data_IF_206439446337
#
_entry.id   IF_206439446337
#
_cell.length_a   1.000
_cell.length_b   1.000
_cell.length_c   1.000
_cell.angle_alpha   90.00
_cell.angle_beta   90.00
_cell.angle_gamma   90.00
#
_symmetry.space_group_name_H-M   'P 1'
#
loop_
_entity.id
_entity.type
_entity.pdbx_description
1 polymer ?
#
# COMPACT_ATOMS: atom_id res chain seq x y z
N UNK A 1 0.60 33.61 -45.24
CA UNK A 1 1.82 34.99 -45.73
C UNK A 1 2.98 34.47 -44.57
N UNK A 2 4.31 35.31 -45.14
CA UNK A 2 5.10 35.63 -44.29
C UNK A 2 5.19 36.96 -44.19
N UNK A 3 5.89 38.02 -43.23
CA UNK A 3 7.09 37.92 -42.47
C UNK A 3 7.56 37.31 -40.92
N UNK A 4 8.26 36.96 -40.59
CA UNK A 4 9.60 36.96 -40.57
C UNK A 4 10.59 38.26 -40.06
N UNK A 5 11.38 38.25 -39.09
CA UNK A 5 12.70 39.37 -38.90
C UNK A 5 13.68 38.03 -38.36
N UNK A 6 14.78 38.02 -38.05
CA UNK A 6 15.60 37.32 -37.58
C UNK A 6 17.10 37.73 -37.41
N UNK A 7 17.85 37.58 -36.30
CA UNK A 7 19.22 37.85 -35.93
C UNK A 7 19.48 37.15 -34.73
N UNK A 8 20.36 36.01 -34.62
CA UNK A 8 22.18 36.04 -34.37
C UNK A 8 22.46 37.16 -33.88
N UNK A 9 23.73 36.82 -32.92
CA UNK A 9 25.07 36.34 -33.14
C UNK A 9 25.60 35.65 -32.10
N UNK A 10 26.64 34.39 -32.35
CA UNK A 10 27.34 33.86 -31.02
C UNK A 10 28.73 34.37 -32.01
N UNK A 11 29.95 33.92 -31.76
CA UNK A 11 30.54 32.64 -30.19
C UNK A 11 32.28 33.25 -30.03
N UNK A 12 32.58 31.93 -29.69
CA UNK A 12 34.19 32.32 -29.24
C UNK A 12 34.82 32.98 -28.17
N UNK A 13 35.63 32.22 -27.25
CA UNK A 13 36.72 31.27 -27.30
C UNK A 13 37.67 31.53 -26.23
N UNK A 14 38.96 30.38 -25.71
CA UNK A 14 38.89 29.07 -25.64
C UNK A 14 39.89 28.62 -24.36
N UNK A 15 40.52 27.62 -24.29
CA UNK A 15 41.29 26.70 -23.96
C UNK A 15 41.94 27.09 -22.35
N UNK A 16 42.83 26.55 -21.91
CA UNK A 16 43.11 24.72 -21.97
C UNK A 16 43.92 24.39 -20.33
N UNK A 17 44.81 23.20 -20.08
CA UNK A 17 45.58 22.39 -19.37
C UNK A 17 45.47 22.96 -18.36
N UNK A 18 46.60 22.43 -17.06
CA UNK A 18 47.54 21.36 -17.06
C UNK A 18 46.86 20.49 -15.92
N UNK A 19 48.02 19.17 -15.84
CA UNK A 19 48.26 18.86 -14.64
C UNK A 19 49.80 18.34 -14.24
N UNK A 20 49.93 17.38 -13.41
CA UNK A 20 50.21 17.21 -11.83
C UNK A 20 51.14 17.56 -11.11
N UNK A 21 51.96 17.18 -9.44
CA UNK A 21 51.69 15.86 -9.44
C UNK A 21 51.69 15.58 -7.89
N UNK A 22 52.08 14.10 -7.57
CA UNK A 22 52.64 13.71 -6.84
C UNK A 22 52.00 13.09 -5.15
N UNK A 23 51.68 11.74 -4.47
CA UNK A 23 52.15 11.45 -2.87
C UNK A 23 51.82 11.94 -1.90
N UNK A 24 51.46 11.37 -0.90
CA UNK A 24 52.10 9.75 -0.43
C UNK A 24 51.55 9.29 0.42
N UNK A 25 51.16 7.64 0.81
CA UNK A 25 51.23 6.86 2.24
C UNK A 25 50.50 6.66 3.08
N UNK A 26 49.89 5.81 3.53
CA UNK A 26 49.46 4.96 4.70
C UNK A 26 48.38 5.59 5.76
N UNK A 27 48.01 4.74 6.90
CA UNK A 27 48.81 3.34 7.15
C UNK A 27 46.95 2.34 8.05
N UNK A 28 47.55 1.07 8.07
CA UNK A 28 47.13 -0.04 8.94
C UNK A 28 45.64 -0.25 8.34
N UNK A 29 45.28 -2.04 8.82
CA UNK A 29 45.95 -2.65 9.31
C UNK A 29 45.87 -4.23 8.96
N UNK A 30 46.45 -5.44 8.95
CA UNK A 30 45.88 -7.13 8.44
C UNK A 30 46.45 -7.43 9.81
N UNK A 31 45.35 -8.60 10.38
CA UNK A 31 46.01 -9.87 10.79
C UNK A 31 44.67 -10.52 10.53
N UNK A 32 44.42 -11.61 9.63
CA UNK A 32 44.43 -13.18 9.85
C UNK A 32 43.41 -13.57 10.95
N UNK A 33 42.63 -14.68 11.42
CA UNK A 33 43.01 -15.96 9.79
C UNK A 33 41.31 -16.87 9.86
N UNK A 34 41.01 -17.61 8.90
CA UNK A 34 41.12 -18.90 8.35
C UNK A 34 40.37 -18.84 7.54
N UNK A 35 40.96 -19.56 6.20
CA UNK A 35 40.92 -20.40 5.44
C UNK A 35 39.79 -21.02 5.43
N UNK A 36 39.19 -21.58 4.54
CA UNK A 36 40.16 -22.08 3.23
C UNK A 36 39.39 -22.25 1.87
N UNK A 37 40.51 -21.99 0.64
CA UNK A 37 40.15 -22.26 -0.76
C UNK A 37 39.09 -22.66 -1.28
N UNK A 38 38.79 -22.61 -2.50
CA UNK A 38 39.86 -22.22 -3.90
C UNK A 38 39.53 -22.03 -4.92
N UNK A 39 40.34 -21.64 -6.08
CA UNK A 39 40.48 -21.85 -7.27
C UNK A 39 39.77 -20.20 -7.95
N UNK A 40 40.36 -19.44 -8.76
CA UNK A 40 40.33 -18.33 -9.22
C UNK A 40 40.51 -18.38 -10.87
N UNK A 41 39.38 -18.19 -11.29
CA UNK A 41 39.11 -17.86 -12.93
C UNK A 41 39.02 -16.50 -13.27
N UNK A 42 39.93 -15.96 -14.19
CA UNK A 42 39.20 -14.61 -15.14
C UNK A 42 38.34 -14.66 -16.10
N UNK A 43 37.52 -13.15 -15.93
CA UNK A 43 37.11 -12.61 -16.92
C UNK A 43 36.34 -11.82 -16.88
N UNK A 44 36.37 -10.86 -17.86
CA UNK A 44 35.59 -9.80 -18.32
C UNK A 44 34.57 -9.32 -17.82
N UNK A 45 34.14 -7.39 -17.64
CA UNK A 45 32.76 -7.15 -17.12
C UNK A 45 31.50 -7.77 -18.04
N UNK A 46 30.52 -7.96 -17.41
CA UNK A 46 29.28 -6.92 -18.27
C UNK A 46 27.96 -7.78 -17.42
N UNK A 47 27.10 -6.70 -17.08
CA UNK A 47 25.61 -7.67 -16.22
C UNK A 47 25.80 -7.70 -15.04
N UNK A 48 25.40 -6.80 -14.24
CA UNK A 48 24.51 -7.01 -13.03
C UNK A 48 22.99 -7.80 -13.05
N UNK A 49 23.18 -9.12 -13.37
CA UNK A 49 21.89 -9.98 -12.72
C UNK A 49 21.32 -10.32 -11.68
N UNK A 50 20.30 -9.20 -11.03
CA UNK A 50 19.85 -9.41 -9.62
C UNK A 50 19.26 -11.10 -9.59
N UNK A 51 20.14 -12.38 -9.09
CA UNK A 51 20.40 -13.24 -8.79
C UNK A 51 19.53 -13.52 -7.16
N UNK A 52 18.16 -13.56 -7.58
CA UNK A 52 17.56 -14.45 -6.02
C UNK A 52 18.20 -15.28 -6.06
N UNK A 53 18.40 -16.14 -5.14
CA UNK A 53 18.88 -17.62 -5.01
C UNK A 53 17.43 -18.12 -4.46
N UNK A 54 17.38 -19.20 -5.99
CA UNK A 54 15.95 -20.01 -6.11
C UNK A 54 16.76 -21.14 -4.62
N UNK A 55 16.62 -21.04 -3.75
CA UNK A 55 16.73 -22.45 -2.81
C UNK A 55 15.90 -22.81 -1.68
N UNK A 56 13.66 -23.08 -2.43
CA UNK A 56 13.44 -23.87 -2.12
C UNK A 56 12.19 -24.08 -2.90
N UNK A 57 11.62 -24.85 -3.04
CA UNK A 57 10.27 -25.41 -3.29
C UNK A 57 9.49 -24.98 -2.29
N UNK A 58 8.78 -23.69 -2.32
CA UNK A 58 7.73 -23.60 -1.34
C UNK A 58 6.47 -23.77 -1.50
N UNK A 59 5.87 -24.44 -1.41
CA UNK A 59 4.53 -24.89 -1.77
C UNK A 59 3.62 -23.77 -1.44
N UNK A 60 2.03 -23.82 -1.65
CA UNK A 60 1.31 -23.21 -2.00
C UNK A 60 0.23 -22.89 -0.53
N UNK A 61 0.87 -23.25 0.55
CA UNK A 61 0.48 -23.51 2.21
C UNK A 61 0.82 -22.36 2.71
N UNK A 62 1.74 -21.41 2.52
CA UNK A 62 2.13 -20.12 3.06
C UNK A 62 1.48 -19.21 3.00
N UNK A 63 0.36 -18.95 2.41
CA UNK A 63 -0.62 -17.81 2.70
C UNK A 63 -1.95 -18.10 2.66
N UNK A 64 -1.94 -18.83 3.73
CA UNK A 64 -3.74 -18.93 4.11
C UNK A 64 -3.63 -18.61 5.85
N UNK A 65 -3.76 -18.14 6.52
CA UNK A 65 -3.97 -17.50 7.76
C UNK A 65 -4.76 -18.90 8.20
N UNK A 66 -4.00 -18.99 9.53
CA UNK A 66 -4.92 -20.44 10.74
C UNK A 66 -5.74 -19.33 10.84
N UNK A 67 -6.42 -20.24 11.32
CA UNK A 67 -8.29 -19.54 11.80
C UNK A 67 -7.99 -19.90 13.67
N UNK A 68 -8.43 -18.79 14.10
CA UNK A 68 -8.82 -18.16 15.18
C UNK A 68 -10.22 -18.54 15.54
N UNK A 69 -10.44 -18.99 16.60
CA UNK A 69 -12.15 -19.30 16.84
C UNK A 69 -12.96 -17.90 17.51
N UNK A 70 -12.22 -17.12 18.17
CA UNK A 70 -12.43 -16.24 19.24
C UNK A 70 -12.99 -14.74 18.50
N UNK A 71 -14.26 -14.83 18.42
CA UNK A 71 -15.04 -13.56 17.52
C UNK A 71 -14.58 -12.14 18.22
N UNK A 72 -14.62 -11.96 20.07
CA UNK A 72 -13.73 -11.03 19.93
C UNK A 72 -12.21 -10.52 19.98
N UNK A 73 -11.49 -11.07 19.45
CA UNK A 73 -9.88 -11.12 18.58
C UNK A 73 -10.51 -10.36 17.43
N UNK A 74 -11.79 -10.61 16.67
CA UNK A 74 -11.49 -10.35 15.10
C UNK A 74 -11.89 -9.01 15.05
N UNK A 75 -12.76 -8.75 16.17
CA UNK A 75 -12.86 -7.11 15.84
C UNK A 75 -11.52 -6.08 15.98
N UNK A 76 -10.93 -6.59 17.18
CA UNK A 76 -9.37 -5.72 17.25
C UNK A 76 -8.50 -5.75 16.39
N UNK A 77 -8.68 -6.87 15.45
CA UNK A 77 -7.93 -6.65 13.94
C UNK A 77 -8.66 -5.93 12.93
N UNK A 78 -9.40 -5.37 13.24
CA UNK A 78 -10.08 -4.70 11.67
C UNK A 78 -10.23 -3.30 12.29
N UNK A 79 -9.51 -2.97 12.88
CA UNK A 79 -8.97 -1.25 13.28
C UNK A 79 -7.89 -1.22 12.52
N UNK A 80 -7.30 -0.13 12.33
CA UNK A 80 -6.17 0.02 11.19
C UNK A 80 -4.52 -0.67 11.82
N UNK A 81 -3.84 -0.25 10.74
CA UNK A 81 -2.31 -0.30 11.34
C UNK A 81 -1.66 0.91 12.17
N UNK A 82 -2.72 1.73 12.03
CA UNK A 82 -2.58 2.84 13.24
C UNK A 82 -2.90 2.93 14.49
N UNK A 83 -1.99 3.64 15.66
CA UNK A 83 -2.10 3.74 16.88
C UNK A 83 -3.39 4.28 17.29
N UNK A 84 -3.74 4.28 18.55
CA UNK A 84 -5.46 4.82 18.82
C UNK A 84 -4.85 6.43 19.12
N UNK A 85 -3.41 6.82 19.49
CA UNK A 85 -3.00 8.14 18.91
C UNK A 85 -3.24 8.65 17.96
N UNK A 86 -2.81 7.87 16.73
CA UNK A 86 -3.05 8.39 15.17
C UNK A 86 -4.89 8.44 14.88
N UNK A 87 -5.04 7.43 15.11
CA UNK A 87 -6.62 7.64 14.97
C UNK A 87 -7.02 8.81 15.44
N UNK A 88 -6.67 9.07 16.84
CA UNK A 88 -7.49 10.49 17.41
C UNK A 88 -6.99 11.90 17.20
N UNK A 89 -5.78 11.76 16.20
CA UNK A 89 -5.13 13.15 15.73
C UNK A 89 -5.83 13.04 14.18
N UNK A 90 -5.74 12.19 13.49
CA UNK A 90 -6.83 11.50 11.98
C UNK A 90 -8.47 12.54 12.51
N UNK A 91 -8.90 12.26 13.41
CA UNK A 91 -10.41 12.23 13.81
C UNK A 91 -10.43 13.67 14.17
N UNK A 92 -9.35 14.33 14.77
CA UNK A 92 -9.46 15.81 15.71
C UNK A 92 -9.09 16.33 14.46
N UNK A 93 -8.25 15.91 13.47
CA UNK A 93 -8.45 16.91 11.79
C UNK A 93 -9.48 15.91 11.06
N UNK A 94 -10.13 14.98 11.04
CA UNK A 94 -11.58 15.13 10.61
C UNK A 94 -12.82 16.16 10.78
N UNK A 95 -12.80 16.28 12.20
CA UNK A 95 -13.88 17.00 13.07
C UNK A 95 -13.89 18.30 12.31
N UNK A 96 -12.39 18.96 11.75
CA UNK A 96 -13.19 20.25 11.47
C UNK A 96 -13.66 20.67 10.43
N UNK A 97 -13.98 19.97 9.47
CA UNK A 97 -14.59 19.94 8.20
C UNK A 97 -15.59 19.09 8.29
N UNK A 98 -15.69 18.57 9.48
CA UNK A 98 -17.42 17.48 9.11
C UNK A 98 -17.70 16.95 10.10
N UNK A 99 -18.80 16.62 10.59
CA UNK A 99 -19.54 16.08 12.05
C UNK A 99 -19.42 14.66 11.71
N UNK A 100 -18.86 14.31 13.15
CA UNK A 100 -18.29 12.73 13.45
C UNK A 100 -18.99 12.34 14.52
N UNK A 101 -20.08 11.46 14.35
CA UNK A 101 -20.98 10.88 15.56
C UNK A 101 -20.11 10.23 16.59
N UNK A 102 -20.30 11.38 17.72
CA UNK A 102 -19.64 10.44 19.06
C UNK A 102 -19.47 9.23 19.28
N UNK A 103 -20.09 7.75 19.05
CA UNK A 103 -19.92 6.99 19.30
C UNK A 103 -19.28 5.72 18.57
N UNK A 104 -19.30 6.96 17.04
CA UNK A 104 -18.49 6.28 16.22
C UNK A 104 -17.06 6.55 16.18
N UNK A 105 -16.45 7.80 16.82
CA UNK A 105 -15.98 8.19 17.35
C UNK A 105 -14.80 7.05 18.50
N UNK A 106 -16.04 6.97 19.43
CA UNK A 106 -15.58 6.23 20.64
C UNK A 106 -14.63 4.60 20.09
N UNK A 107 -15.91 4.15 18.93
CA UNK A 107 -15.76 2.65 18.51
C UNK A 107 -14.42 2.73 17.63
N UNK A 108 -13.76 3.80 16.98
CA UNK A 108 -13.05 3.90 16.49
C UNK A 108 -11.57 4.47 17.10
N UNK A 109 -12.03 4.66 18.61
CA UNK A 109 -10.91 4.63 19.59
C UNK A 109 -10.55 3.90 20.74
N UNK A 110 -11.47 2.54 19.85
CA UNK A 110 -11.54 1.05 21.13
C UNK A 110 -11.91 1.34 22.40
N UNK A 111 -13.12 2.51 22.40
CA UNK A 111 -13.34 2.41 23.42
C UNK A 111 -14.99 1.59 23.82
N UNK A 112 -15.70 1.26 22.94
CA UNK A 112 -16.78 0.34 23.05
C UNK A 112 -16.41 -1.18 23.09
N UNK A 113 -16.66 -2.13 24.14
CA UNK A 113 -16.42 -3.25 23.98
C UNK A 113 -17.35 -4.30 23.82
N UNK A 114 -18.59 -4.04 23.37
CA UNK A 114 -19.49 -5.31 22.62
C UNK A 114 -19.84 -5.02 20.83
N UNK A 115 -19.01 -5.23 20.30
CA UNK A 115 -18.72 -5.38 19.19
C UNK A 115 -18.81 -6.81 18.63
N UNK A 116 -19.99 -7.54 17.50
CA UNK A 116 -19.57 -8.92 16.99
C UNK A 116 -20.01 -8.72 15.20
N UNK A 117 -19.50 -9.91 14.99
CA UNK A 117 -18.96 -10.08 13.88
C UNK A 117 -20.26 -10.64 12.91
N UNK A 118 -20.71 -9.07 12.13
CA UNK A 118 -22.00 -9.60 11.13
C UNK A 118 -21.14 -9.58 9.74
N UNK A 119 -21.50 -11.12 9.48
CA UNK A 119 -20.68 -11.06 7.50
C UNK A 119 -21.76 -11.28 6.70
N UNK A 120 -21.41 -11.00 5.37
CA UNK A 120 -22.37 -10.98 4.14
C UNK A 120 -21.36 -10.91 3.26
N UNK A 121 -22.07 -12.74 2.46
CA UNK A 121 -21.08 -12.82 1.06
C UNK A 121 -21.92 -12.58 0.16
N UNK A 122 -21.21 -11.37 -0.67
CA UNK A 122 -21.48 -11.10 -2.38
C UNK A 122 -20.88 -11.63 -3.43
N UNK A 123 -21.23 -11.96 -4.31
CA UNK A 123 -20.38 -12.79 -5.30
C UNK A 123 -18.93 -13.61 -4.54
N UNK A 124 -17.28 -13.34 -5.20
CA UNK A 124 -16.91 -14.01 -4.05
C UNK A 124 -15.82 -13.34 -3.33
N UNK A 125 -16.35 -12.38 -2.77
CA UNK A 125 -16.06 -11.59 -1.40
C UNK A 125 -16.86 -12.00 -0.08
N UNK A 126 -16.84 -12.13 1.25
CA UNK A 126 -17.20 -12.29 2.24
C UNK A 126 -16.57 -10.27 3.26
N UNK A 127 -17.96 -9.88 2.84
CA UNK A 127 -17.44 -8.49 4.05
C UNK A 127 -17.62 -9.04 5.56
N UNK A 128 -16.89 -8.26 6.11
CA UNK A 128 -17.36 -8.30 7.62
C UNK A 128 -17.66 -6.32 7.91
N UNK A 129 -18.82 -6.61 8.27
CA UNK A 129 -19.50 -5.08 9.05
C UNK A 129 -19.72 -5.14 10.80
N UNK A 130 -18.74 -4.49 11.40
CA UNK A 130 -18.70 -4.25 12.60
C UNK A 130 -20.93 -3.78 13.34
N UNK A 131 -20.86 -4.55 14.34
CA UNK A 131 -22.36 -4.35 15.25
C UNK A 131 -22.32 -4.33 16.39
N UNK A 132 -22.06 -3.24 16.93
CA UNK A 132 -22.81 -2.74 18.08
C UNK A 132 -23.70 -2.90 19.56
N UNK A 133 -23.60 -3.97 19.97
CA UNK A 133 -24.41 -5.17 20.98
C UNK A 133 -25.57 -3.98 21.13
N UNK A 134 -24.91 -2.98 22.14
CA UNK A 134 -25.65 -2.22 22.81
C UNK A 134 -26.45 -1.61 21.96
N UNK A 135 -25.92 -0.78 20.98
CA UNK A 135 -27.11 -0.32 20.32
C UNK A 135 -28.00 -0.61 19.52
N UNK A 136 -27.50 -1.99 18.80
CA UNK A 136 -28.63 -2.62 17.69
C UNK A 136 -27.92 -2.08 16.44
N UNK A 137 -26.90 -1.53 16.12
CA UNK A 137 -26.47 -1.01 14.96
C UNK A 137 -25.55 -1.77 13.98
N UNK A 138 -25.63 -1.45 13.20
CA UNK A 138 -24.10 -1.66 12.13
C UNK A 138 -23.71 -0.30 11.80
N UNK A 139 -22.30 -0.47 11.97
CA UNK A 139 -21.48 0.18 11.18
C UNK A 139 -21.22 0.35 9.82
N UNK A 140 -21.70 1.09 8.92
CA UNK A 140 -21.84 1.17 7.33
C UNK A 140 -21.19 2.02 6.89
N UNK A 141 -20.59 2.08 5.15
CA UNK A 141 -19.88 3.40 4.65
C UNK A 141 -20.58 3.86 3.59
N UNK A 142 -20.34 5.13 2.83
CA UNK A 142 -20.55 5.72 1.78
C UNK A 142 -19.54 6.47 1.35
N UNK A 143 -19.75 6.78 0.02
CA UNK A 143 -18.11 7.31 -0.30
C UNK A 143 -18.97 8.29 -0.84
N UNK A 144 -18.43 9.48 -0.45
CA UNK A 144 -18.81 11.26 -0.09
C UNK A 144 -17.58 11.63 -1.40
N UNK A 145 -17.16 10.98 -2.08
CA UNK A 145 -16.50 12.06 -3.40
C UNK A 145 -17.66 12.47 -4.41
N UNK A 146 -17.39 13.53 -4.69
CA UNK A 146 -16.35 14.72 -5.07
C UNK A 146 -16.24 15.18 -3.51
N UNK A 147 -17.05 15.76 -2.80
CA UNK A 147 -16.90 16.41 -1.26
C UNK A 147 -15.67 16.03 -0.64
N UNK A 148 -15.59 14.39 -0.44
CA UNK A 148 -14.59 13.97 0.26
C UNK A 148 -13.37 13.47 -0.86
N UNK A 149 -12.10 13.91 -0.05
CA UNK A 149 -11.06 13.05 -1.24
C UNK A 149 -10.01 12.54 0.13
N UNK A 150 -9.91 12.50 1.08
CA UNK A 150 -9.51 11.78 2.52
C UNK A 150 -8.53 10.59 2.35
N UNK A 151 -9.70 9.85 1.21
CA UNK A 151 -9.02 8.59 1.06
C UNK A 151 -7.64 8.48 0.23
N UNK A 152 -7.44 9.57 -0.39
CA UNK A 152 -6.36 10.22 -1.45
C UNK A 152 -5.61 10.61 -1.00
N UNK A 153 -5.67 11.55 -0.17
CA UNK A 153 -4.73 12.49 0.18
C UNK A 153 -3.79 12.17 1.28
N UNK A 154 -4.58 11.15 2.41
CA UNK A 154 -4.10 11.14 3.80
C UNK A 154 -3.99 9.58 3.56
N UNK A 155 -3.68 9.03 2.54
CA UNK A 155 -3.21 7.07 2.63
C UNK A 155 -1.65 7.51 2.59
N UNK A 156 -1.28 6.46 3.78
CA UNK A 156 -0.52 5.94 4.63
C UNK A 156 0.86 5.17 3.55
N UNK A 157 0.18 4.22 2.72
CA UNK A 157 1.18 3.85 1.70
C UNK A 157 0.11 2.92 0.17
N UNK A 158 0.70 2.85 -0.43
CA UNK A 158 0.32 2.73 -1.84
C UNK A 158 0.51 1.74 -2.27
N UNK A 159 0.43 0.27 -2.28
CA UNK A 159 1.27 -1.12 -2.00
C UNK A 159 0.45 -1.06 -4.05
N UNK A 160 1.14 -1.43 -5.06
CA UNK A 160 1.25 -1.85 -6.24
C UNK A 160 0.85 -3.49 -6.23
N UNK A 161 0.31 -3.96 -7.16
CA UNK A 161 0.07 -5.26 -7.82
C UNK A 161 0.91 -5.11 -8.92
N UNK A 162 1.23 -6.26 -9.50
CA UNK A 162 2.35 -6.54 -10.53
C UNK A 162 1.12 -5.58 -11.93
N UNK A 163 -0.09 -5.94 -12.57
CA UNK A 163 -1.09 -5.14 -12.78
C UNK A 163 -0.58 -3.83 -12.46
N UNK A 164 -0.41 -3.23 -11.64
CA UNK A 164 -0.90 -1.73 -11.37
C UNK A 164 0.94 -0.91 -11.42
N UNK A 165 1.90 -1.97 -11.64
CA UNK A 165 3.35 -1.48 -12.20
C UNK A 165 2.77 -1.70 -13.54
N UNK A 166 2.02 -2.12 -14.80
CA UNK A 166 2.20 -1.84 -15.67
C UNK A 166 1.38 -0.48 -16.69
N UNK A 167 -0.04 -0.91 -15.53
CA UNK A 167 -0.86 0.24 -16.05
C UNK A 167 -0.73 1.70 -15.79
N UNK A 168 -0.41 2.05 -14.20
CA UNK A 168 0.21 3.48 -13.72
C UNK A 168 1.21 3.31 -14.52
N UNK A 169 2.78 2.55 -15.00
CA UNK A 169 3.66 2.90 -15.63
C UNK A 169 3.31 3.46 -17.60
N UNK A 170 2.19 2.73 -17.57
CA UNK A 170 1.95 3.17 -18.85
C UNK A 170 1.13 4.49 -18.87
N UNK A 171 0.26 4.62 -17.96
CA UNK A 171 -0.82 6.12 -17.66
C UNK A 171 0.48 7.21 -17.22
N UNK A 172 1.62 7.07 -17.44
CA UNK A 172 2.95 8.02 -17.06
C UNK A 172 4.11 7.83 -17.81
N UNK A 173 3.52 7.19 -19.06
CA UNK A 173 4.34 6.83 -20.22
C UNK A 173 5.48 6.24 -20.36
N UNK A 174 5.48 5.68 -19.26
CA UNK A 174 6.61 5.04 -19.60
C UNK A 174 6.78 3.84 -19.96
N UNK A 175 7.72 3.52 -20.94
CA UNK A 175 7.97 2.09 -21.83
C UNK A 175 8.47 0.88 -21.16
N UNK A 176 8.99 1.24 -20.31
CA UNK A 176 9.81 0.24 -19.29
C UNK A 176 9.27 -0.30 -18.05
N UNK A 177 8.94 -1.12 -17.30
CA UNK A 177 8.19 -1.32 -15.98
C UNK A 177 9.90 -1.09 -14.95
N UNK A 178 10.82 -1.68 -15.44
CA UNK A 178 11.67 -1.16 -14.60
C UNK A 178 12.30 -0.03 -14.57
N UNK A 179 12.19 0.93 -15.68
CA UNK A 179 12.22 2.51 -15.65
C UNK A 179 11.30 2.82 -14.48
N UNK A 180 10.23 2.20 -14.33
CA UNK A 180 8.73 2.69 -13.53
C UNK A 180 9.30 2.71 -12.16
N UNK A 181 9.92 1.15 -12.00
CA UNK A 181 10.06 0.70 -10.61
C UNK A 181 11.31 2.11 -10.16
N UNK A 182 11.88 1.84 -10.50
CA UNK A 182 13.25 2.47 -10.20
C UNK A 182 12.91 4.14 -9.63
N UNK A 183 12.34 5.01 -10.58
CA UNK A 183 11.50 6.07 -10.21
C UNK A 183 10.49 6.75 -9.46
N UNK A 184 9.08 5.74 -9.58
CA UNK A 184 8.23 5.98 -9.51
C UNK A 184 8.02 5.33 -7.98
N UNK A 185 8.31 4.32 -7.91
CA UNK A 185 8.21 3.46 -6.57
C UNK A 185 9.12 3.18 -5.50
N UNK A 186 8.47 2.80 -3.96
CA UNK A 186 9.84 2.20 -3.07
C UNK A 186 9.09 1.78 -2.13
N UNK A 187 10.12 0.53 -1.85
CA UNK A 187 9.92 -0.42 -1.19
C UNK A 187 9.85 -0.86 0.22
N UNK A 188 8.57 -0.65 0.88
CA UNK A 188 8.48 -0.79 2.18
C UNK A 188 8.52 -2.00 2.52
N UNK A 189 8.70 -2.10 4.22
CA UNK A 189 8.46 -3.15 5.26
C UNK A 189 7.93 -2.50 6.28
N UNK A 190 6.45 -3.06 7.06
CA UNK A 190 5.79 -2.62 7.94
C UNK A 190 5.03 -4.19 8.78
N UNK A 191 4.99 -3.72 9.76
CA UNK A 191 3.76 -4.91 10.33
C UNK A 191 2.40 -4.82 10.66
N UNK A 192 1.35 -5.65 10.39
CA UNK A 192 -0.12 -5.10 11.03
C UNK A 192 -0.24 -6.36 10.92
N UNK A 193 -1.68 -6.08 12.40
CA UNK A 193 -2.46 -7.50 13.00
C UNK A 193 -2.91 -8.22 11.82
N UNK A 194 -2.55 -9.83 11.87
CA UNK A 194 -3.25 -10.86 10.73
C UNK A 194 -4.58 -11.21 11.37
N UNK A 195 -5.51 -11.25 10.51
CA UNK A 195 -7.20 -11.62 11.02
C UNK A 195 -6.88 -13.19 11.59
N UNK A 196 -5.89 -13.80 11.57
CA UNK A 196 -5.78 -15.13 12.12
C UNK A 196 -5.29 -14.65 13.92
N UNK A 197 -4.60 -13.95 14.25
CA UNK A 197 -4.14 -13.56 14.94
C UNK A 197 -2.81 -13.72 14.82
N UNK A 198 -2.19 -12.87 15.94
CA UNK A 198 -0.29 -12.24 15.59
C UNK A 198 -0.23 -11.29 14.58
N UNK A 199 0.54 -11.33 13.88
CA UNK A 199 1.44 -10.27 13.01
C UNK A 199 1.87 -10.51 12.03
N UNK A 200 1.27 -9.98 10.91
CA UNK A 200 2.17 -10.22 9.65
C UNK A 200 3.24 -8.72 9.10
N UNK A 201 4.09 -9.50 8.93
CA UNK A 201 5.06 -8.64 8.07
C UNK A 201 5.10 -8.51 7.15
N UNK A 202 4.92 -7.51 6.46
CA UNK A 202 4.48 -7.00 4.37
C UNK A 202 6.07 -6.40 4.29
N UNK A 203 6.30 -6.87 3.18
CA UNK A 203 7.29 -5.95 1.86
C UNK A 203 6.56 -5.94 0.51
N UNK A 204 6.17 -4.52 0.42
CA UNK A 204 5.81 -4.55 -0.60
C UNK A 204 6.27 -3.31 -1.56
N UNK A 205 5.96 -3.07 -2.83
CA UNK A 205 6.29 -2.29 -3.99
C UNK A 205 5.25 -1.23 -3.30
N UNK A 206 5.57 -0.14 -3.38
CA UNK A 206 4.75 1.41 -3.40
C UNK A 206 4.43 1.90 -4.22
N UNK A 207 3.95 2.68 -4.76
CA UNK A 207 3.76 3.92 -5.43
C UNK A 207 4.33 5.29 -4.74
N UNK A 208 4.87 6.07 -5.54
CA UNK A 208 5.10 7.53 -4.60
C UNK A 208 4.17 8.06 -4.71
N UNK A 209 4.32 9.21 -3.82
CA UNK A 209 3.19 9.59 -3.54
C UNK A 209 3.61 11.05 -3.50
N UNK A 210 4.71 11.61 -3.39
CA UNK A 210 5.31 12.86 -3.89
C UNK A 210 6.90 12.73 -4.55
N UNK A 211 7.52 13.78 -4.80
CA UNK A 211 8.76 13.51 -5.62
C UNK A 211 10.06 13.89 -4.67
N UNK A 212 10.29 12.52 -4.71
CA UNK A 212 11.77 11.83 -3.71
C UNK A 212 11.29 11.67 -2.06
N UNK A 213 10.07 10.53 -2.38
CA UNK A 213 9.54 10.01 -1.07
C UNK A 213 10.76 8.98 -0.94
N UNK A 214 10.83 8.79 0.49
CA UNK A 214 11.78 8.26 0.72
C UNK A 214 11.41 7.31 2.04
N UNK A 215 12.09 6.42 2.18
CA UNK A 215 11.39 4.79 3.65
C UNK A 215 11.38 5.55 5.16
N UNK A 216 11.30 7.29 5.56
CA UNK A 216 11.33 7.67 6.61
C UNK A 216 10.01 8.80 6.26
N UNK A 217 9.57 8.42 4.91
CA UNK A 217 7.76 8.51 4.81
C UNK A 217 7.08 7.59 5.13
N UNK A 218 7.24 6.38 4.97
CA UNK A 218 6.21 5.04 4.64
C UNK A 218 5.12 5.43 6.23
N UNK A 219 4.33 4.80 5.82
CA UNK A 219 3.16 5.29 7.00
C UNK A 219 2.52 6.62 7.23
N UNK A 220 3.39 7.40 6.94
CA UNK A 220 3.26 9.12 7.47
C UNK A 220 2.06 9.54 6.54
N UNK A 221 1.55 11.15 6.96
CA UNK A 221 0.50 11.14 5.66
C UNK A 221 1.37 12.19 4.94
N UNK A 222 1.21 12.35 3.47
CA UNK A 222 1.60 12.81 2.44
C UNK A 222 0.59 13.06 1.52
N UNK A 223 0.43 13.74 1.48
CA UNK A 223 -0.24 14.34 0.25
C UNK A 223 0.14 14.12 -1.01
N UNK A 224 -0.85 13.12 -1.93
CA UNK A 224 -0.64 12.45 -2.95
C UNK A 224 -0.58 13.44 -4.22
N UNK A 225 0.51 13.29 -4.91
CA UNK A 225 0.79 14.69 -6.25
C UNK A 225 0.07 14.05 -7.18
N UNK A 226 -1.05 13.35 -7.65
CA UNK A 226 -1.49 12.36 -8.34
C UNK A 226 -3.21 13.23 -8.11
N UNK A 227 -3.39 13.90 -6.99
CA UNK A 227 -4.15 14.85 -6.82
C UNK A 227 -4.08 16.38 -7.58
N UNK A 228 -5.27 16.59 -8.56
CA UNK A 228 -5.60 18.21 -8.89
C UNK A 228 -6.08 18.94 -8.18
N UNK A 229 -6.51 20.12 -8.54
CA UNK A 229 -6.61 21.51 -7.23
C UNK A 229 -8.08 21.20 -6.39
N UNK A 230 -9.13 20.23 -7.20
CA UNK A 230 -10.24 20.09 -6.65
C UNK A 230 -10.18 18.48 -5.80
N UNK A 231 -9.17 17.88 -5.79
CA UNK A 231 -9.15 16.74 -5.25
C UNK A 231 -9.46 15.75 -6.01
N UNK A 232 -9.86 15.88 -7.22
CA UNK A 232 -9.68 14.52 -7.99
C UNK A 232 -8.31 14.09 -8.87
N UNK A 233 -8.06 12.60 -8.54
CA UNK A 233 -7.29 11.73 -9.00
C UNK A 233 -7.05 11.45 -10.59
N UNK A 234 -6.01 12.28 -11.02
CA UNK A 234 -5.43 12.57 -12.24
C UNK A 234 -5.12 11.34 -12.69
N UNK A 235 -4.67 10.12 -11.99
CA UNK A 235 -4.65 8.81 -12.63
C UNK A 235 -5.76 8.22 -12.67
N UNK A 236 -6.87 8.26 -12.41
CA UNK A 236 -8.12 7.51 -12.56
C UNK A 236 -8.78 7.47 -14.56
N UNK A 237 -9.11 6.35 -14.60
CA UNK A 237 -9.68 5.44 -13.49
C UNK A 237 -8.12 4.25 -13.44
N UNK A 238 -7.07 4.91 -13.97
CA UNK A 238 -6.19 3.78 -13.45
C UNK A 238 -5.14 4.19 -12.21
N UNK A 239 -5.92 4.58 -11.55
CA UNK A 239 -5.36 4.66 -10.36
C UNK A 239 -5.25 3.00 -9.34
N UNK A 240 -3.78 2.66 -8.50
CA UNK A 240 -3.33 1.46 -8.17
C UNK A 240 -4.92 1.05 -7.15
N UNK A 241 -4.79 -0.14 -7.40
CA UNK A 241 -6.24 -1.10 -7.33
C UNK A 241 -6.34 -0.98 -5.36
N UNK A 242 -5.26 -0.64 -4.67
CA UNK A 242 -5.51 -0.28 -3.01
C UNK A 242 -6.45 0.97 -3.45
N UNK A 243 -6.30 1.89 -4.22
CA UNK A 243 -7.14 3.39 -3.76
C UNK A 243 -8.62 2.78 -4.30
N UNK A 244 -8.53 2.24 -5.14
CA UNK A 244 -10.18 1.83 -5.75
C UNK A 244 -10.76 0.91 -4.66
N UNK A 245 -9.96 0.37 -4.28
CA UNK A 245 -11.12 -0.34 -2.91
C UNK A 245 -10.93 0.03 -1.59
N UNK A 246 -10.78 1.57 -1.61
CA UNK A 246 -10.61 2.18 -0.45
C UNK A 246 -12.27 2.15 -0.01
N UNK A 247 -13.05 2.21 1.44
CA UNK A 247 -11.92 1.85 2.79
C UNK A 247 -11.91 0.44 3.24
N UNK A 248 -12.14 -0.71 1.77
CA UNK A 248 -11.74 -1.72 2.43
C UNK A 248 -10.42 -2.11 2.48
N UNK A 249 -10.06 -2.97 3.48
CA UNK A 249 -8.82 -3.95 3.44
C UNK A 249 -9.44 -5.30 2.93
N UNK A 250 -8.56 -6.02 2.10
CA UNK A 250 -8.84 -7.27 1.55
C UNK A 250 -7.72 -8.88 1.88
N UNK A 251 -7.95 -10.18 2.14
CA UNK A 251 -7.20 -10.63 2.43
C UNK A 251 -7.72 -11.94 2.07
N UNK A 252 -7.09 -13.36 2.28
CA UNK A 252 -7.20 -14.38 1.92
C UNK A 252 -7.16 -15.55 2.93
N UNK A 253 -8.65 -16.18 3.32
CA UNK A 253 -8.55 -17.11 4.14
C UNK A 253 -8.40 -18.50 3.41
N UNK A 254 -8.43 -19.93 3.80
CA UNK A 254 -8.94 -21.40 3.28
C UNK A 254 -10.08 -21.56 3.59
N UNK A 255 -10.73 -21.86 2.95
CA UNK A 255 -12.35 -22.35 2.94
C UNK A 255 -12.33 -23.97 2.15
N UNK A 256 -12.23 -25.04 3.59
CA UNK A 256 -12.32 -26.24 2.33
C UNK A 256 -11.54 -26.57 1.74
N UNK A 257 -10.17 -25.76 1.86
CA UNK A 257 -9.11 -26.21 0.44
C UNK A 257 -9.16 -25.24 -0.80
N UNK A 258 -10.49 -24.25 -0.51
CA UNK A 258 -10.47 -23.41 -1.51
C UNK A 258 -9.82 -21.86 -0.71
N UNK A 259 -9.80 -21.17 -1.85
CA UNK A 259 -9.13 -19.80 -1.03
C UNK A 259 -10.57 -18.75 -1.24
N UNK A 260 -10.94 -18.00 -0.16
CA UNK A 260 -11.72 -17.25 -0.30
C UNK A 260 -11.16 -15.86 0.25
N UNK A 261 -11.96 -14.61 -0.71
CA UNK A 261 -11.36 -12.99 -0.41
C UNK A 261 -12.49 -12.89 0.43
N UNK A 262 -11.77 -12.35 1.82
CA UNK A 262 -12.84 -11.65 2.79
C UNK A 262 -12.06 -10.22 2.77
N UNK A 263 -13.29 -9.44 3.24
CA UNK A 263 -13.16 -7.91 2.88
C UNK A 263 -13.91 -7.50 4.28
N UNK A 264 -13.11 -6.27 4.39
CA UNK A 264 -13.49 -5.31 6.40
C UNK A 264 -13.19 -3.59 6.38
N UNK A 265 -13.44 -2.80 7.23
CA UNK A 265 -13.29 -1.54 6.67
C UNK A 265 -11.93 -1.20 7.09
N UNK A 266 -11.30 -0.19 6.69
CA UNK A 266 -10.37 0.80 7.66
C UNK A 266 -10.69 1.55 8.31
N UNK A 267 -10.73 1.46 9.30
CA UNK A 267 -11.04 2.60 10.20
C UNK A 267 -9.62 3.55 10.45
N UNK A 268 -9.44 4.25 9.86
CA UNK A 268 -8.06 5.16 9.75
C UNK A 268 -8.39 6.85 10.67
N UNK A 269 -9.95 6.87 10.55
CA UNK A 269 -10.06 8.06 11.42
C UNK A 269 -10.22 9.57 10.22
N UNK A 270 -9.64 8.99 8.38
CA UNK A 270 -9.80 9.95 8.01
C UNK A 270 -11.21 10.21 7.14
N UNK A 271 -12.20 9.06 7.05
CA UNK A 271 -13.25 8.73 6.53
C UNK A 271 -14.43 9.69 7.06
N UNK A 272 -15.28 11.01 6.70
CA UNK A 272 -16.95 10.94 7.26
C UNK A 272 -17.49 10.24 6.36
N UNK A 273 -17.09 9.37 5.84
CA UNK A 273 -18.47 8.20 5.03
C UNK A 273 -18.93 7.04 6.11
N UNK A 274 -17.93 6.99 7.13
CA UNK A 274 -18.73 5.75 7.67
C UNK A 274 -20.19 6.66 8.89
N UNK A 275 -21.34 5.42 9.04
CA UNK A 275 -22.40 5.74 9.92
C UNK A 275 -22.71 4.71 10.31
N UNK A 276 -23.85 5.10 11.21
CA UNK A 276 -24.43 3.41 12.14
C UNK A 276 -26.13 3.51 11.57
N UNK A 277 -26.61 2.33 11.20
CA UNK A 277 -28.06 1.85 11.04
C UNK A 277 -28.39 0.64 11.43
N UNK A 278 -29.30 0.68 11.39
CA UNK A 278 -30.13 -0.89 11.48
C UNK A 278 -30.24 -1.91 10.82
N UNK A 279 -30.28 -1.42 9.59
CA UNK A 279 -29.97 -2.53 8.74
C UNK A 279 -28.85 -2.09 7.69
N UNK A 280 -28.23 -3.43 7.61
CA UNK A 280 -26.95 -3.79 7.03
C UNK A 280 -27.16 -3.91 5.60
N UNK A 281 -28.57 -4.30 4.73
CA UNK A 281 -29.09 -4.07 3.78
C UNK A 281 -28.99 -2.50 2.95
N UNK A 282 -28.52 -1.83 3.61
CA UNK A 282 -28.23 -0.50 2.95
C UNK A 282 -26.85 -0.30 1.98
N UNK A 283 -26.24 -1.26 2.58
CA UNK A 283 -24.51 -1.36 2.22
C UNK A 283 -24.55 -2.31 0.71
N UNK A 284 -25.31 -2.84 0.57
CA UNK A 284 -26.06 -3.79 -0.76
C UNK A 284 -25.20 -3.44 -1.72
N UNK A 285 -25.78 -1.92 -2.33
CA UNK A 285 -25.04 -1.78 -4.05
C UNK A 285 -23.76 -1.28 -3.80
N UNK A 286 -23.41 -1.15 -2.70
CA UNK A 286 -21.78 -0.89 -2.54
C UNK A 286 -21.29 -1.99 -2.57
N UNK A 287 -21.44 -3.11 -1.62
CA UNK A 287 -21.05 -5.04 -1.88
C UNK A 287 -20.92 -5.16 -3.08
N UNK A 288 -21.81 -5.09 -3.71
CA UNK A 288 -22.22 -5.56 -5.36
C UNK A 288 -21.34 -4.40 -5.81
N UNK A 289 -20.94 -3.00 -6.29
CA UNK A 289 -19.69 -2.58 -6.86
C UNK A 289 -18.43 -3.18 -6.65
N UNK A 290 -18.42 -3.04 -5.29
CA UNK A 290 -16.90 -2.97 -4.47
C UNK A 290 -16.71 -4.91 -4.87
N UNK A 291 -17.51 -6.07 -5.19
CA UNK A 291 -17.49 -7.36 -4.58
C UNK A 291 -16.01 -7.77 -6.01
N UNK A 292 -16.34 -7.19 -7.19
CA UNK A 292 -15.23 -7.95 -8.64
C UNK A 292 -13.53 -7.38 -8.13
N UNK A 293 -13.95 -5.85 -7.82
CA UNK A 293 -13.17 -5.04 -7.87
C UNK A 293 -11.87 -5.24 -6.78
N UNK A 294 -12.46 -6.16 -5.30
CA UNK A 294 -11.68 -6.44 -4.18
C UNK A 294 -11.11 -7.70 -4.49
N UNK A 295 -12.07 -8.84 -4.96
CA UNK A 295 -11.77 -10.05 -5.70
C UNK A 295 -10.51 -9.74 -6.39
N UNK A 296 -10.48 -9.16 -7.38
CA UNK A 296 -9.25 -8.77 -8.39
C UNK A 296 -8.07 -8.07 -8.00
N UNK A 297 -8.34 -7.34 -7.00
CA UNK A 297 -7.12 -6.92 -6.16
C UNK A 297 -6.31 -7.96 -5.27
N UNK A 298 -7.31 -8.70 -4.42
CA UNK A 298 -6.67 -9.63 -3.68
C UNK A 298 -5.99 -11.10 -4.46
N UNK A 299 -6.72 -11.17 -5.93
CA UNK A 299 -5.75 -12.53 -6.67
C UNK A 299 -4.50 -11.49 -7.41
N UNK A 300 -4.52 -10.38 -7.38
CA UNK A 300 -3.75 -9.36 -7.94
C UNK A 300 -2.92 -9.21 -7.13
N UNK A 301 -2.85 -9.20 -5.75
CA UNK A 301 -1.72 -8.81 -4.92
C UNK A 301 -0.75 -10.18 -4.45
N UNK A 302 -1.44 -11.49 -4.40
CA UNK A 302 -1.33 -12.82 -4.58
C UNK A 302 -0.25 -13.31 -5.56
N UNK A 303 -0.45 -12.66 -6.40
CA UNK A 303 0.16 -13.20 -7.77
C UNK A 303 1.69 -12.23 -7.87
N UNK A 304 1.50 -11.20 -7.22
CA UNK A 304 2.60 -9.89 -7.17
C UNK A 304 3.51 -10.25 -6.15
N UNK A 305 3.14 -11.12 -4.90
CA UNK A 305 4.39 -12.05 -4.62
C UNK A 305 4.96 -13.16 -4.52
N UNK A 306 3.94 -13.85 -5.60
CA UNK A 306 4.89 -14.41 -6.70
C UNK A 306 5.79 -14.62 -7.25
N UNK A 307 5.56 -12.74 -7.64
CA UNK A 307 6.51 -12.49 -8.93
C UNK A 307 7.46 -12.01 -8.42
N UNK A 308 7.86 -11.73 -6.99
CA UNK A 308 8.84 -11.34 -6.27
C UNK A 308 9.00 -9.74 -6.24
N UNK A 309 7.33 -9.26 -6.24
CA UNK A 309 7.23 -7.98 -6.01
C UNK A 309 6.70 -7.27 -4.55
N UNK A 310 6.29 -8.38 -4.02
CA UNK A 310 5.94 -8.26 -2.54
C UNK A 310 6.39 -9.69 -1.91
N UNK A 311 6.36 -9.51 -0.43
CA UNK A 311 6.74 -10.81 0.36
C UNK A 311 5.75 -10.53 1.66
N UNK A 312 5.45 -11.28 2.59
CA UNK A 312 4.59 -11.74 3.48
C UNK A 312 5.25 -12.30 4.49
N UNK A 313 4.97 -12.58 5.53
CA UNK A 313 5.60 -13.49 6.64
C UNK A 313 4.99 -13.22 7.94
N UNK A 314 4.31 -14.55 8.85
CA UNK A 314 3.62 -14.07 9.81
C UNK A 314 4.29 -14.61 10.73
N UNK A 315 3.89 -13.93 11.96
CA UNK A 315 5.04 -13.85 13.31
C UNK A 315 3.75 -14.40 14.78
#
# INVERSE_FOLDING_TARGET
>A
MIPFWASETSPLDSEATSRPPFLHISSRFVLYCSTVNTVASSSSMRGQTISFQTNRLFSVADAYLPFSPNINTRWRMLLTELSSEDIAVALDLLEKDWEVDPLLKDFMLRKIEKVSDHTVTVGSVTYHMPYLEDEKKYILWTCLWPDCHNCCDRQGRLPLTSDDLIKVGGKLEYKDVSEFIERETITATWQEPSPGGGTVTLTTINLKRKDGETEKDDGTHVSCRFLDKDGGCTLHPDRPGVCQMYPFSAWLENDGGRARVHAAYQFTGDCPGFYMSADAGEMRTEHENYSEMIYDYAMKSSRTTREGYSASSMH
#
